data_IF_615536344854
#
_entry.id   IF_615536344854
#
_cell.length_a   1.000
_cell.length_b   1.000
_cell.length_c   1.000
_cell.angle_alpha   90.00
_cell.angle_beta   90.00
_cell.angle_gamma   90.00
#
_symmetry.space_group_name_H-M   'P 1'
#
loop_
_entity.id
_entity.type
_entity.pdbx_description
1 polymer ?
#
# COMPACT_ATOMS: atom_id res chain seq x y z
N UNK A 1 15.49 -20.82 0.53
CA UNK A 1 14.24 -21.80 -0.13
C UNK A 1 13.19 -21.38 -0.38
N UNK A 2 12.33 -21.43 -1.72
CA UNK A 2 11.38 -20.68 -2.37
C UNK A 2 10.49 -21.48 -1.53
N UNK A 3 9.32 -20.72 -0.47
CA UNK A 3 8.22 -21.34 -0.08
C UNK A 3 7.02 -21.88 -1.48
N UNK A 4 6.71 -22.90 -1.56
CA UNK A 4 5.85 -23.29 -2.79
C UNK A 4 4.47 -22.46 -2.70
N UNK A 5 4.17 -22.71 -1.33
CA UNK A 5 2.81 -22.05 -0.60
C UNK A 5 2.78 -20.73 -0.79
N UNK A 6 3.61 -19.71 -0.72
CA UNK A 6 3.90 -18.40 -0.62
C UNK A 6 3.91 -18.11 -2.18
N UNK A 7 4.46 -18.86 -3.09
CA UNK A 7 4.33 -18.39 -4.72
C UNK A 7 3.17 -18.90 -5.31
N UNK A 8 2.80 -19.49 -5.03
CA UNK A 8 0.65 -20.10 -5.06
C UNK A 8 -0.03 -18.62 -5.35
N UNK A 9 0.14 -18.48 -3.39
CA UNK A 9 -0.78 -17.07 -2.72
C UNK A 9 -0.39 -15.96 -3.61
N UNK A 10 0.88 -15.73 -3.81
CA UNK A 10 1.46 -14.33 -4.72
C UNK A 10 1.05 -14.54 -5.83
N UNK A 11 0.45 -15.76 -6.51
CA UNK A 11 0.12 -15.56 -7.87
C UNK A 11 -1.24 -15.64 -8.03
N UNK A 12 -2.21 -15.54 -7.14
CA UNK A 12 -3.41 -16.16 -7.01
C UNK A 12 -3.88 -14.29 -6.15
N UNK A 13 -3.48 -13.78 -5.50
CA UNK A 13 -3.38 -12.21 -5.72
C UNK A 13 -2.82 -11.17 -6.35
N UNK A 14 -2.18 -11.67 -6.95
CA UNK A 14 -1.49 -10.43 -7.86
C UNK A 14 -2.57 -9.35 -9.07
N UNK A 15 -3.33 -9.59 -9.27
CA UNK A 15 -4.51 -9.07 -9.83
C UNK A 15 -4.84 -8.41 -9.17
N UNK A 16 -5.47 -8.45 -8.36
CA UNK A 16 -6.13 -7.63 -6.54
C UNK A 16 -4.78 -6.67 -6.54
N UNK A 17 -3.47 -7.32 -5.80
CA UNK A 17 -2.50 -6.24 -5.66
C UNK A 17 -1.91 -5.39 -6.86
N UNK A 18 -2.09 -5.32 -7.81
CA UNK A 18 -1.94 -4.66 -9.32
C UNK A 18 -3.37 -3.56 -9.04
N UNK A 19 -4.08 -4.14 -8.97
CA UNK A 19 -5.56 -3.08 -9.08
C UNK A 19 -5.26 -2.48 -7.66
N UNK A 20 -5.52 -2.89 -6.34
CA UNK A 20 -5.19 -1.90 -4.96
C UNK A 20 -3.37 -0.83 -5.43
N UNK A 21 -2.51 -1.22 -5.89
CA UNK A 21 -1.66 -0.05 -6.42
C UNK A 21 -1.61 1.06 -7.48
N UNK A 22 -2.36 0.52 -8.18
CA UNK A 22 -3.04 1.55 -9.43
C UNK A 22 -4.01 2.40 -8.77
N UNK A 23 -4.97 2.06 -7.61
CA UNK A 23 -5.86 2.54 -7.16
C UNK A 23 -5.07 3.72 -6.10
N UNK A 24 -3.84 3.20 -5.27
CA UNK A 24 -3.05 4.27 -4.38
C UNK A 24 -2.67 5.31 -5.14
N UNK A 25 -1.68 4.84 -6.46
CA UNK A 25 -1.71 5.62 -7.42
C UNK A 25 -2.09 7.10 -8.16
N UNK A 26 -3.40 6.72 -8.35
CA UNK A 26 -4.78 6.92 -9.54
C UNK A 26 -4.83 8.52 -7.79
N UNK A 27 -5.29 8.29 -6.78
CA UNK A 27 -5.01 9.37 -5.48
C UNK A 27 -3.68 9.96 -5.13
N UNK A 28 -2.73 9.47 -5.12
CA UNK A 28 -1.73 10.24 -5.27
C UNK A 28 -1.30 11.37 -6.71
N UNK A 29 -1.61 10.86 -7.69
CA UNK A 29 -1.98 11.59 -9.17
C UNK A 29 -3.02 12.62 -8.37
N UNK A 30 -4.29 12.78 -8.15
CA UNK A 30 -4.71 13.56 -7.94
C UNK A 30 -4.30 14.61 -7.19
N UNK A 31 -3.35 14.46 -6.13
CA UNK A 31 -3.08 15.13 -5.33
C UNK A 31 -2.29 16.57 -6.26
N UNK A 32 -1.64 16.17 -7.10
CA UNK A 32 -1.59 17.26 -7.88
C UNK A 32 0.67 17.37 -7.92
N UNK A 33 0.97 16.59 -6.52
CA UNK A 33 2.44 16.68 -7.03
C UNK A 33 2.99 16.96 -8.53
N UNK A 34 4.06 17.44 -8.75
CA UNK A 34 5.14 17.46 -9.53
C UNK A 34 5.88 16.26 -10.19
N UNK A 35 6.00 15.59 -11.11
CA UNK A 35 6.75 14.25 -11.70
C UNK A 35 8.00 14.53 -10.68
N UNK A 36 8.54 13.05 -10.34
CA UNK A 36 9.67 13.26 -9.61
C UNK A 36 10.20 11.46 -10.29
N UNK A 37 11.32 11.64 -11.02
CA UNK A 37 11.82 10.11 -11.47
C UNK A 37 12.42 9.38 -10.41
N UNK A 38 12.33 9.65 -8.91
CA UNK A 38 12.84 8.75 -7.40
C UNK A 38 12.05 8.87 -6.66
N UNK A 39 10.97 9.52 -6.96
CA UNK A 39 9.57 8.92 -5.68
C UNK A 39 9.29 8.00 -6.04
N UNK A 40 9.73 6.62 -4.94
CA UNK A 40 9.08 5.58 -4.67
C UNK A 40 7.76 5.42 -5.23
N UNK A 41 7.28 3.91 -5.83
CA UNK A 41 5.92 3.85 -6.71
C UNK A 41 5.27 2.47 -5.37
N UNK A 42 4.23 2.27 -5.31
CA UNK A 42 3.58 1.25 -4.68
C UNK A 42 3.36 0.12 -6.07
N UNK A 43 4.52 -0.62 -6.12
CA UNK A 43 4.85 -1.70 -7.19
C UNK A 43 4.54 -3.39 -6.39
N UNK A 44 3.32 -3.81 -7.29
CA UNK A 44 3.83 -5.38 -6.34
C UNK A 44 4.66 -6.16 -6.45
N UNK A 45 5.59 -6.32 -7.12
CA UNK A 45 6.88 -6.82 -7.18
C UNK A 45 7.98 -6.04 -6.55
N UNK A 46 7.61 -4.78 -6.01
CA UNK A 46 8.53 -4.36 -4.66
C UNK A 46 8.37 -4.79 -3.82
N UNK A 47 7.20 -4.91 -3.14
CA UNK A 47 6.85 -5.54 -1.81
C UNK A 47 7.77 -6.90 -1.32
N UNK A 48 8.00 -7.05 -0.17
CA UNK A 48 8.28 -7.93 0.42
C UNK A 48 6.75 -8.89 1.05
N UNK A 49 6.97 -9.94 0.83
CA UNK A 49 5.48 -10.78 1.26
C UNK A 49 5.98 -11.71 2.00
N UNK A 50 5.17 -11.93 3.40
CA UNK A 50 5.05 -12.86 4.39
C UNK A 50 3.44 -13.74 4.75
N UNK A 51 3.39 -14.47 5.03
CA UNK A 51 2.79 -14.69 5.79
C UNK A 51 2.71 -14.55 7.73
N UNK A 52 1.14 -14.48 7.70
CA UNK A 52 1.26 -13.82 9.64
C UNK A 52 -0.32 -14.64 9.87
N UNK A 53 -0.05 -15.26 10.90
CA UNK A 53 -1.45 -15.66 11.63
C UNK A 53 -1.95 -14.16 11.95
N UNK A 54 -3.53 -13.78 11.87
CA UNK A 54 -4.45 -13.19 12.04
C UNK A 54 -4.32 -13.39 14.02
N UNK A 55 -3.99 -13.14 14.94
CA UNK A 55 -4.61 -13.49 16.11
C UNK A 55 -5.59 -12.84 17.22
N UNK A 56 -6.67 -12.45 15.94
CA UNK A 56 -8.38 -12.38 16.37
C UNK A 56 -8.79 -13.48 15.78
N UNK A 57 -9.09 -14.02 14.59
CA UNK A 57 -9.73 -14.35 13.89
C UNK A 57 -8.61 -15.79 13.62
N UNK A 58 -7.64 -16.33 13.78
CA UNK A 58 -6.67 -17.17 13.70
C UNK A 58 -6.51 -17.47 12.04
N UNK A 59 -7.09 -16.80 11.75
CA UNK A 59 -6.73 -16.85 9.77
C UNK A 59 -5.59 -16.62 9.39
N UNK A 60 -5.18 -17.18 8.49
CA UNK A 60 -3.69 -16.77 7.48
C UNK A 60 -3.95 -15.49 6.96
N UNK A 61 -3.30 -14.61 7.43
CA UNK A 61 -3.37 -12.92 6.47
C UNK A 61 -1.66 -13.00 5.68
N UNK A 62 -1.53 -12.76 4.41
CA UNK A 62 -0.44 -12.31 3.50
C UNK A 62 -0.57 -10.89 3.89
N UNK A 63 1.16 -10.32 4.25
CA UNK A 63 1.38 -9.13 4.18
C UNK A 63 2.47 -8.81 2.98
N UNK A 64 2.23 -7.93 2.75
CA UNK A 64 3.73 -7.68 1.84
C UNK A 64 4.00 -5.89 2.88
N UNK A 65 5.30 -5.61 2.66
CA UNK A 65 6.06 -4.42 2.82
C UNK A 65 6.37 -3.61 1.85
N UNK A 66 6.40 -2.92 1.82
CA UNK A 66 7.21 -1.40 0.79
C UNK A 66 8.47 -0.83 1.45
N UNK A 67 9.74 -1.51 1.31
CA UNK A 67 10.69 -0.39 1.61
C UNK A 67 11.66 0.72 0.63
N UNK A 68 12.01 2.13 1.26
CA UNK A 68 12.99 2.81 0.06
C UNK A 68 14.20 2.47 0.29
N UNK A 69 15.19 2.53 -0.47
CA UNK A 69 16.47 2.58 -0.54
C UNK A 69 17.48 2.47 0.35
N UNK A 70 17.25 2.82 1.90
CA UNK A 70 17.89 3.03 2.93
C UNK A 70 17.25 1.78 4.11
N UNK A 71 16.37 0.82 3.34
CA UNK A 71 15.42 -0.68 3.90
C UNK A 71 14.19 0.01 4.91
N UNK A 72 14.33 1.41 5.10
CA UNK A 72 12.98 1.95 6.10
C UNK A 72 11.73 1.23 5.07
N UNK A 73 10.85 1.13 6.42
CA UNK A 73 9.26 0.81 5.95
C UNK A 73 8.63 2.06 4.72
N UNK A 74 7.60 1.81 3.91
CA UNK A 74 7.28 3.17 2.81
C UNK A 74 6.02 2.35 2.88
N UNK A 75 5.35 1.85 3.49
CA UNK A 75 3.91 1.12 3.26
C UNK A 75 3.81 0.05 3.90
N UNK A 76 2.56 -0.76 2.93
CA UNK A 76 2.39 -2.11 3.13
C UNK A 76 1.05 -2.50 2.55
N UNK A 77 0.69 -4.03 2.32
CA UNK A 77 0.02 -4.32 1.67
C UNK A 77 -0.52 -5.42 2.85
N UNK A 78 -1.64 -5.65 2.74
CA UNK A 78 -2.84 -7.03 3.91
C UNK A 78 -3.89 -7.57 3.44
N UNK A 79 -3.06 -8.87 3.16
CA UNK A 79 -4.93 -9.44 2.40
C UNK A 79 -4.80 -10.82 3.74
N UNK A 80 -6.54 -10.42 4.28
CA UNK A 80 -6.61 -10.80 5.21
C UNK A 80 -7.75 -12.51 4.01
N UNK A 81 -7.77 -13.55 5.55
CA UNK A 81 -8.14 -15.23 4.97
C UNK A 81 -10.21 -14.21 4.63
N UNK A 82 -10.33 -13.75 5.45
CA UNK A 82 -11.82 -13.05 4.79
C UNK A 82 -12.11 -12.89 3.23
N UNK A 83 -11.05 -12.65 2.69
CA UNK A 83 -10.99 -12.08 1.42
C UNK A 83 -11.06 -10.14 1.43
N UNK A 84 -11.25 -9.96 2.51
CA UNK A 84 -10.67 -8.11 2.82
C UNK A 84 -9.57 -7.81 2.84
N UNK A 85 -9.08 -6.48 2.36
CA UNK A 85 -7.55 -6.04 2.36
C UNK A 85 -7.36 -4.30 2.91
N UNK A 86 -6.18 -4.14 3.39
CA UNK A 86 -5.97 -2.89 3.66
C UNK A 86 -4.51 -2.59 2.56
N UNK A 87 -4.59 -1.09 2.34
CA UNK A 87 -2.79 -1.07 2.19
C UNK A 87 -2.75 0.28 2.45
N UNK A 88 -1.92 0.74 2.45
CA UNK A 88 -0.96 2.18 3.08
C UNK A 88 0.43 2.40 2.35
N UNK A 89 0.02 3.54 1.35
CA UNK A 89 1.38 3.99 0.83
C UNK A 89 2.08 5.31 1.68
N UNK A 90 3.39 5.17 2.01
CA UNK A 90 3.64 6.46 2.33
C UNK A 90 3.90 7.90 1.27
N UNK A 91 3.74 8.61 1.51
CA UNK A 91 3.95 10.00 0.79
C UNK A 91 4.74 11.22 1.63
N UNK A 92 4.72 11.59 2.22
CA UNK A 92 5.52 12.15 3.51
C UNK A 92 5.70 13.51 3.04
N UNK A 93 5.26 14.35 2.17
CA UNK A 93 5.56 15.42 1.36
C UNK A 93 4.34 16.55 1.74
N UNK A 94 4.75 18.05 1.98
CA UNK A 94 3.51 19.10 2.04
C UNK A 94 3.00 18.64 0.96
N UNK A 95 1.28 19.04 1.19
CA UNK A 95 0.65 19.47 -0.34
C UNK A 95 1.15 20.27 -1.36
N UNK A 96 1.09 19.67 -2.69
CA UNK A 96 1.68 20.89 -3.80
C UNK A 96 0.73 22.34 -3.54
N UNK A 97 0.08 21.95 -3.19
CA UNK A 97 -1.39 23.32 -3.60
C UNK A 97 -2.04 23.57 -2.56
N UNK A 98 -2.10 23.16 -1.34
CA UNK A 98 -2.97 23.94 0.00
C UNK A 98 -1.57 23.45 0.93
N UNK A 99 -1.13 24.95 1.59
CA UNK A 99 0.30 25.08 2.34
C UNK A 99 -0.01 24.37 3.79
N UNK A 100 -1.66 24.68 4.18
CA UNK A 100 -2.36 24.23 5.80
C UNK A 100 -2.00 22.62 5.63
N UNK A 101 -1.78 21.37 4.25
CA UNK A 101 -1.71 20.38 4.78
C UNK A 101 -0.53 19.40 4.26
N UNK A 102 0.00 18.49 5.44
CA UNK A 102 1.23 17.56 4.95
C UNK A 102 0.05 16.22 4.22
N UNK A 103 0.49 15.82 3.18
CA UNK A 103 0.40 14.31 3.27
C UNK A 103 1.10 13.28 3.40
N UNK A 104 0.21 12.36 4.69
CA UNK A 104 1.02 11.77 5.41
C UNK A 104 0.80 10.63 4.25
N UNK A 105 -0.23 9.85 3.95
CA UNK A 105 0.26 8.52 2.70
C UNK A 105 -1.46 8.54 2.51
N UNK A 106 -1.27 7.68 1.49
CA UNK A 106 -2.48 7.20 0.61
C UNK A 106 -2.91 5.55 1.09
N UNK A 107 -4.26 5.51 1.72
CA UNK A 107 -4.85 4.25 2.50
C UNK A 107 -5.47 3.82 0.84
N UNK A 108 -5.66 2.58 0.66
CA UNK A 108 -6.74 1.66 0.32
C UNK A 108 -7.10 0.44 0.90
N UNK A 109 -8.55 0.40 1.12
CA UNK A 109 -9.24 -0.98 1.50
C UNK A 109 -10.57 -1.39 1.04
N UNK A 110 -11.10 -2.35 1.45
CA UNK A 110 -12.16 -3.39 0.46
C UNK A 110 -12.20 -4.86 0.57
N UNK A 111 -12.94 -5.27 -0.35
CA UNK A 111 -13.73 -6.62 -0.17
C UNK A 111 -13.44 -7.77 -1.47
N UNK A 112 -12.74 -8.16 -1.58
CA UNK A 112 -13.09 -8.71 -3.32
C UNK A 112 -12.92 -7.73 -4.42
N UNK A 113 -13.46 -7.56 -5.24
CA UNK A 113 -13.05 -6.33 -6.49
C UNK A 113 -13.80 -4.83 -6.25
N UNK A 114 -14.53 -4.57 -4.84
CA UNK A 114 -14.62 -3.28 -4.30
C UNK A 114 -12.87 -2.70 -3.60
N UNK A 115 -12.50 -1.40 -4.20
CA UNK A 115 -11.43 -0.65 -3.85
C UNK A 115 -12.05 0.61 -3.33
N UNK A 116 -11.79 0.98 -2.49
CA UNK A 116 -11.69 2.71 -1.84
C UNK A 116 -10.68 3.43 -1.24
N UNK A 117 -10.09 3.83 -1.80
CA UNK A 117 -8.49 4.87 -1.30
C UNK A 117 -8.97 5.83 -0.99
N UNK A 118 -7.73 6.89 -0.06
CA UNK A 118 -8.52 8.43 0.34
C UNK A 118 -6.94 8.49 0.63
N UNK A 119 -6.77 9.96 0.76
CA UNK A 119 -4.92 10.29 1.05
C UNK A 119 -5.14 10.42 2.48
N UNK A 120 -4.30 10.51 3.56
CA UNK A 120 -4.42 10.84 4.52
C UNK A 120 -3.30 11.91 4.86
N UNK A 121 -4.56 12.99 5.32
CA UNK A 121 -3.63 14.56 5.88
C UNK A 121 -3.87 15.36 7.07
N UNK A 122 -2.83 15.38 7.32
CA UNK A 122 -2.31 16.07 8.75
C UNK A 122 -1.90 17.85 8.79
N UNK A 123 -2.68 18.48 9.69
CA UNK A 123 -1.95 19.94 9.83
C UNK A 123 -0.45 20.20 9.53
N UNK A 124 0.19 20.71 8.66
CA UNK A 124 1.34 21.38 8.62
C UNK A 124 1.72 22.18 9.35
N UNK A 125 3.55 21.65 9.82
CA UNK A 125 4.07 22.36 10.98
C UNK A 125 4.16 23.53 10.44
N UNK A 126 3.67 24.88 10.89
CA UNK A 126 4.16 25.73 11.14
C UNK A 126 5.75 26.43 11.38
#
# INVERSE_FOLDING_TARGET
MSHPMLDAKLAAIRPLAEAICARLETEISKLGFPPRESRPRPLPDLAHYHSETDPYSGEETLVGTWTNARGYRIGGLKFHGNGSFYAEFDVAEPHPTDRRWFVESVTAWGQGTEIKAEPQLIPALE
#
